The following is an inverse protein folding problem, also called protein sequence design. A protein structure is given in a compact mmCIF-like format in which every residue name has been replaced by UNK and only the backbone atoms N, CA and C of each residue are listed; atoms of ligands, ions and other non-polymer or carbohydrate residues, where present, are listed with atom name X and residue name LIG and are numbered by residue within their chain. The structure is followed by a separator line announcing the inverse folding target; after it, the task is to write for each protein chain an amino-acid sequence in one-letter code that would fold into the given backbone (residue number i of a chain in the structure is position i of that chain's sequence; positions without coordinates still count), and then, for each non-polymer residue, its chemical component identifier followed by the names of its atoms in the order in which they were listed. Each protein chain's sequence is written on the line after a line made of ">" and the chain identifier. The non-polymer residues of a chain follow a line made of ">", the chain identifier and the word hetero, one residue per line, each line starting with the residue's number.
data_IF_423415949204
#
_entry.id   IF_423415949204
#
_cell.length_a   1.000
_cell.length_b   1.000
_cell.length_c   1.000
_cell.angle_alpha   90.00
_cell.angle_beta   90.00
_cell.angle_gamma   90.00
#
_symmetry.space_group_name_H-M   'P 1'
#
loop_
_entity.id
_entity.type
_entity.pdbx_description
1 polymer ?
#
# COMPACT_ATOMS: atom_id res chain seq x y z
N UNK A 1 1.28 14.67 -26.30
CA UNK A 1 3.05 15.21 -26.20
C UNK A 1 2.34 15.52 -24.62
N UNK A 2 3.73 15.13 -23.48
CA UNK A 2 3.70 15.55 -22.16
C UNK A 2 4.08 17.04 -21.76
N UNK A 3 2.63 17.72 -21.67
CA UNK A 3 2.42 19.12 -21.37
C UNK A 3 3.47 19.47 -20.00
N UNK A 4 3.46 18.41 -18.88
CA UNK A 4 4.25 18.72 -18.17
C UNK A 4 5.76 18.67 -18.23
N UNK A 5 5.76 17.66 -19.34
CA UNK A 5 7.72 18.09 -19.83
C UNK A 5 7.88 19.53 -20.43
N UNK A 6 7.18 20.01 -21.42
CA UNK A 6 7.02 21.07 -21.83
C UNK A 6 7.55 22.45 -20.43
N UNK A 7 6.56 22.39 -19.57
CA UNK A 7 6.61 23.26 -18.80
C UNK A 7 7.76 22.71 -17.36
N UNK A 8 8.43 21.66 -17.42
CA UNK A 8 9.96 21.52 -16.90
C UNK A 8 10.31 22.24 -17.61
N UNK A 9 10.61 22.16 -19.06
CA UNK A 9 11.75 22.80 -19.94
C UNK A 9 11.69 24.10 -20.04
N UNK A 10 10.29 24.97 -19.55
CA UNK A 10 10.07 26.43 -19.53
C UNK A 10 10.61 26.82 -18.25
N UNK A 11 10.38 26.01 -17.71
CA UNK A 11 10.64 26.92 -16.29
C UNK A 11 12.09 26.78 -15.77
N UNK A 12 11.84 27.99 -15.68
CA UNK A 12 13.44 28.29 -14.63
C UNK A 12 14.26 27.82 -12.99
N UNK A 13 13.01 27.49 -12.38
CA UNK A 13 12.35 27.00 -10.85
C UNK A 13 13.23 25.24 -10.66
N UNK A 14 12.82 24.90 -11.89
CA UNK A 14 13.22 23.31 -11.65
C UNK A 14 14.33 23.20 -11.24
N UNK A 15 14.72 22.11 -10.28
CA UNK A 15 16.19 21.78 -9.64
C UNK A 15 16.74 20.46 -10.74
N UNK A 16 15.45 19.98 -11.60
CA UNK A 16 16.01 18.76 -12.71
C UNK A 16 16.82 19.40 -13.75
N UNK A 17 18.14 18.38 -14.04
CA UNK A 17 18.68 18.95 -15.11
C UNK A 17 19.00 17.64 -15.98
N UNK A 18 17.60 17.86 -17.17
CA UNK A 18 17.58 17.04 -18.32
C UNK A 18 17.97 16.73 -19.43
N UNK A 19 18.99 15.56 -19.70
CA UNK A 19 19.83 15.43 -20.70
C UNK A 19 19.01 14.44 -21.61
N UNK A 20 19.35 14.48 -22.78
CA UNK A 20 19.25 13.14 -23.69
C UNK A 20 20.17 12.30 -24.03
N UNK A 21 20.41 11.23 -23.14
CA UNK A 21 21.33 10.21 -23.03
C UNK A 21 20.95 8.92 -23.85
N UNK A 22 22.16 8.90 -24.77
CA UNK A 22 21.69 7.30 -25.85
C UNK A 22 21.51 6.30 -24.87
N UNK A 23 20.63 5.28 -25.53
CA UNK A 23 20.92 3.93 -24.87
C UNK A 23 21.80 3.13 -25.27
N UNK A 24 22.55 2.33 -24.54
CA UNK A 24 23.31 1.93 -25.44
C UNK A 24 23.10 0.89 -25.89
N UNK A 25 23.76 0.38 -27.46
CA UNK A 25 23.06 -0.54 -28.39
C UNK A 25 22.18 -0.07 -29.26
N UNK A 26 21.78 1.23 -29.19
CA UNK A 26 20.18 1.68 -29.79
C UNK A 26 20.70 3.11 -30.10
N UNK A 27 20.22 3.75 -31.63
CA UNK A 27 20.23 4.98 -32.07
C UNK A 27 19.32 5.98 -31.24
N UNK A 28 17.99 5.19 -30.26
CA UNK A 28 18.02 6.16 -29.43
C UNK A 28 18.27 6.85 -27.98
N UNK A 29 17.88 8.15 -28.33
CA UNK A 29 18.12 8.73 -27.03
C UNK A 29 16.55 9.32 -25.95
N UNK A 30 16.96 8.95 -24.98
CA UNK A 30 15.95 8.93 -23.64
C UNK A 30 16.33 10.62 -22.99
N UNK A 31 15.50 11.10 -22.01
CA UNK A 31 15.25 11.96 -21.22
C UNK A 31 16.03 11.73 -19.99
N UNK A 32 16.91 11.75 -19.84
CA UNK A 32 17.61 12.01 -17.84
C UNK A 32 17.60 13.00 -17.01
N UNK A 33 17.24 13.22 -15.56
CA UNK A 33 17.43 13.88 -14.85
C UNK A 33 19.23 13.78 -14.60
N UNK A 34 19.65 14.36 -14.85
CA UNK A 34 21.75 14.45 -14.42
C UNK A 34 22.17 15.31 -12.87
N UNK A 35 20.65 15.85 -12.38
CA UNK A 35 21.13 16.34 -11.07
C UNK A 35 21.90 15.63 -10.33
N UNK A 36 22.00 14.15 -9.82
CA UNK A 36 22.50 13.40 -9.66
C UNK A 36 23.70 12.62 -9.83
N UNK A 37 24.13 11.71 -8.87
CA UNK A 37 25.31 10.84 -9.25
C UNK A 37 25.05 9.71 -10.62
N UNK A 38 23.81 9.49 -10.29
CA UNK A 38 22.63 8.36 -11.03
C UNK A 38 22.15 8.63 -11.99
N UNK A 39 22.42 8.76 -13.41
CA UNK A 39 21.14 9.50 -14.17
C UNK A 39 19.77 8.91 -14.40
N UNK A 40 18.64 9.35 -14.42
CA UNK A 40 17.80 8.79 -13.78
C UNK A 40 16.41 8.88 -14.52
N UNK A 41 15.94 8.02 -15.92
CA UNK A 41 15.46 8.53 -16.92
C UNK A 41 14.12 9.10 -16.78
N UNK A 42 13.49 10.15 -17.19
CA UNK A 42 12.46 10.91 -16.97
C UNK A 42 11.04 10.13 -17.61
N UNK A 43 10.01 9.95 -17.05
CA UNK A 43 8.88 8.74 -16.91
C UNK A 43 7.81 9.46 -17.52
N UNK A 44 7.32 9.30 -18.52
CA UNK A 44 6.19 9.85 -19.14
C UNK A 44 5.05 9.86 -19.06
N UNK A 45 3.57 10.57 -18.23
CA UNK A 45 2.34 9.71 -17.96
C UNK A 45 2.07 8.59 -17.70
N UNK A 46 1.64 8.17 -19.13
CA UNK A 46 1.54 6.91 -19.84
C UNK A 46 2.31 5.64 -19.30
N UNK A 47 3.50 5.60 -19.25
CA UNK A 47 4.09 4.88 -18.23
C UNK A 47 4.59 4.54 -16.95
N UNK A 48 4.07 6.05 -16.12
CA UNK A 48 4.67 6.12 -15.15
C UNK A 48 3.85 4.36 -13.89
N UNK A 49 2.59 4.25 -14.30
CA UNK A 49 1.94 3.26 -13.76
C UNK A 49 2.16 1.74 -13.75
N UNK A 50 2.58 1.40 -14.81
CA UNK A 50 3.51 0.18 -15.51
C UNK A 50 5.01 0.30 -14.74
N UNK A 51 5.58 1.42 -14.56
CA UNK A 51 6.74 1.18 -13.29
C UNK A 51 6.23 1.23 -12.63
N UNK A 52 5.92 1.76 -11.59
CA UNK A 52 5.15 1.55 -10.31
C UNK A 52 4.57 0.13 -10.37
N UNK A 53 3.72 -0.53 -11.24
CA UNK A 53 3.40 -1.64 -11.30
C UNK A 53 4.73 -2.73 -11.24
N UNK A 54 5.84 -2.70 -11.22
CA UNK A 54 6.90 -3.54 -11.76
C UNK A 54 7.49 -3.50 -9.92
N UNK A 55 7.64 -2.69 -10.18
CA UNK A 55 8.59 -2.25 -8.55
C UNK A 55 7.62 -2.66 -7.63
N UNK A 56 6.36 -2.21 -7.43
CA UNK A 56 5.05 -3.19 -6.47
C UNK A 56 5.13 -4.17 -6.42
N UNK A 57 5.20 -5.29 -7.99
CA UNK A 57 5.12 -6.68 -7.80
C UNK A 57 6.64 -6.97 -7.58
N UNK A 58 7.45 -6.80 -7.31
CA UNK A 58 8.34 -7.65 -6.36
C UNK A 58 8.18 -7.88 -5.11
N UNK A 59 7.58 -7.50 -4.89
CA UNK A 59 7.83 -8.59 -3.01
C UNK A 59 6.18 -6.92 -2.12
N UNK A 60 5.31 -6.49 -2.84
CA UNK A 60 4.53 -5.94 -2.77
C UNK A 60 5.20 -4.63 -1.42
N UNK A 61 5.91 -4.13 -1.62
CA UNK A 61 6.58 -3.11 -0.39
C UNK A 61 6.03 -2.45 -0.24
N UNK A 62 6.32 -1.91 1.20
CA UNK A 62 5.14 -0.43 1.59
C UNK A 62 5.59 0.50 1.21
N UNK A 63 5.01 1.97 1.41
CA UNK A 63 4.47 2.92 0.39
C UNK A 63 6.22 3.43 0.71
N UNK A 64 7.09 3.73 1.68
CA UNK A 64 8.46 4.42 2.01
C UNK A 64 9.44 2.99 1.25
N UNK A 65 9.52 2.18 1.09
CA UNK A 65 10.46 1.23 0.31
C UNK A 65 10.32 1.59 -1.13
N UNK A 66 8.64 1.28 -1.84
CA UNK A 66 8.57 1.82 -3.20
C UNK A 66 8.39 2.96 -3.45
N UNK A 67 8.54 4.58 -2.35
CA UNK A 67 8.88 5.42 -2.70
C UNK A 67 10.40 5.27 -3.35
N UNK A 68 11.26 4.66 -2.25
CA UNK A 68 12.87 5.13 -2.46
C UNK A 68 13.03 4.16 -3.52
N UNK A 69 12.55 3.27 -3.74
CA UNK A 69 13.04 2.34 -5.30
C UNK A 69 12.68 3.07 -6.35
N UNK A 70 11.68 3.83 -6.48
CA UNK A 70 11.45 4.46 -7.82
C UNK A 70 11.99 5.71 -7.81
N UNK A 71 12.39 6.10 -6.35
CA UNK A 71 13.03 7.73 -7.01
C UNK A 71 14.64 7.73 -7.13
N UNK A 72 14.84 6.15 -6.97
CA UNK A 72 16.69 5.49 -6.54
C UNK A 72 17.14 5.37 -8.70
N UNK A 73 15.61 5.17 -9.24
CA UNK A 73 15.57 5.13 -10.42
C UNK A 73 14.99 5.50 -11.24
N UNK A 74 14.29 6.16 -11.28
CA UNK A 74 13.48 7.40 -12.27
C UNK A 74 13.53 8.46 -11.58
N UNK A 75 12.82 9.67 -12.38
CA UNK A 75 11.98 10.55 -12.11
C UNK A 75 11.04 10.96 -13.12
N UNK A 76 9.15 11.95 -11.94
CA UNK A 76 8.68 12.23 -12.62
C UNK A 76 8.10 13.51 -11.56
N UNK A 77 7.29 14.77 -11.72
CA UNK A 77 6.85 15.35 -10.97
C UNK A 77 6.12 14.53 -10.03
N UNK A 78 5.77 14.98 -9.15
CA UNK A 78 5.36 14.46 -8.30
C UNK A 78 5.33 12.62 -7.50
N UNK A 79 5.89 12.10 -8.37
CA UNK A 79 6.62 10.94 -8.25
C UNK A 79 6.21 10.54 -6.65
N UNK A 80 6.77 11.26 -5.76
CA UNK A 80 6.16 11.02 -3.84
C UNK A 80 4.97 10.82 -3.88
N UNK A 81 4.24 11.31 -4.66
CA UNK A 81 2.44 11.47 -4.43
C UNK A 81 1.81 10.53 -4.86
N UNK A 82 2.38 10.02 -6.00
CA UNK A 82 2.00 8.89 -6.86
C UNK A 82 2.53 7.22 -6.23
N UNK A 83 3.79 7.46 -5.81
CA UNK A 83 3.40 6.04 -5.04
C UNK A 83 3.06 6.27 -4.31
N UNK A 84 2.94 6.56 -3.06
CA UNK A 84 2.16 6.82 -1.50
C UNK A 84 0.78 6.31 -2.46
N UNK A 85 -0.34 7.41 -3.27
CA UNK A 85 -1.30 7.31 -3.28
C UNK A 85 -1.80 5.85 -3.67
N UNK A 86 -1.09 5.22 -4.94
CA UNK A 86 -0.93 4.17 -5.57
C UNK A 86 -0.88 2.78 -4.66
N UNK A 87 0.29 2.84 -3.77
CA UNK A 87 0.42 1.97 -3.01
C UNK A 87 -0.47 1.48 -2.05
N UNK A 88 -1.28 3.12 -1.38
CA UNK A 88 -2.82 3.00 -0.81
C UNK A 88 -3.76 1.68 -1.26
N UNK A 89 -3.86 2.06 -2.74
CA UNK A 89 -4.72 1.41 -3.62
C UNK A 89 -4.39 0.20 -4.05
N UNK A 90 -3.54 -0.46 -3.67
CA UNK A 90 -3.22 -1.98 -4.24
C UNK A 90 -4.08 -2.36 -2.77
N UNK A 91 -4.96 -3.86 -3.67
CA UNK A 91 -6.18 -4.36 -2.95
C UNK A 91 -4.76 -5.38 -2.30
N UNK A 92 -3.90 -6.25 -2.95
CA UNK A 92 -3.38 -7.12 -2.24
C UNK A 92 -2.72 -6.60 -0.89
N UNK A 93 -2.13 -5.36 -0.25
CA UNK A 93 -1.44 -5.01 0.88
C UNK A 93 -2.52 -4.51 1.46
N UNK A 94 -3.89 -4.08 0.75
CA UNK A 94 -4.97 -3.66 1.82
C UNK A 94 -5.38 -5.45 2.56
N UNK A 95 -5.91 -6.35 1.80
CA UNK A 95 -6.43 -7.49 2.48
C UNK A 95 -4.96 -8.01 3.26
N UNK A 96 -4.09 -7.63 3.02
CA UNK A 96 -2.72 -8.48 3.71
C UNK A 96 -2.34 -8.00 5.06
N UNK A 97 -2.65 -6.53 5.24
CA UNK A 97 -2.32 -5.48 5.91
C UNK A 97 -3.35 -5.00 6.71
N UNK A 98 -3.38 -5.56 7.88
CA UNK A 98 -4.12 -5.45 9.10
C UNK A 98 -3.73 -3.83 9.42
N UNK A 99 -3.70 -2.81 9.49
CA UNK A 99 -3.13 -1.41 10.18
C UNK A 99 -3.74 -0.54 10.53
N UNK A 100 -4.93 -1.05 11.20
CA UNK A 100 -6.09 -0.48 12.73
C UNK A 100 -7.29 -1.63 12.32
N UNK A 101 -6.55 -2.19 13.78
CA UNK A 101 -7.79 -2.59 14.62
C UNK A 101 -8.97 -1.49 14.60
N UNK A 102 -10.16 -2.01 14.33
CA UNK A 102 -11.19 -1.33 14.22
C UNK A 102 -12.32 -2.02 15.43
N UNK A 103 -11.43 -0.91 16.44
CA UNK A 103 -12.30 -1.91 17.69
C UNK A 103 -13.69 -0.73 17.79
N UNK A 104 -14.93 -1.85 17.75
CA UNK A 104 -16.19 -1.55 17.75
C UNK A 104 -15.84 -1.03 20.21
N UNK A 105 -16.75 0.35 20.45
CA UNK A 105 -17.05 0.50 21.68
C UNK A 105 -17.58 -0.40 21.91
N UNK A 106 -16.97 -0.98 23.15
CA UNK A 106 -17.62 -2.12 24.39
C UNK A 106 -18.99 -1.81 24.24
N UNK A 107 -20.16 -2.75 23.86
CA UNK A 107 -22.03 -2.20 24.01
C UNK A 107 -21.99 -2.57 25.33
N UNK A 108 -22.32 -1.71 26.11
CA UNK A 108 -22.98 -1.85 27.45
C UNK A 108 -23.78 -2.78 27.23
N UNK A 109 -24.14 -3.76 27.94
CA UNK A 109 -24.88 -4.60 28.00
C UNK A 109 -25.92 -3.92 29.49
N UNK A 110 -27.81 -3.79 28.80
CA UNK A 110 -28.56 -3.24 29.92
C UNK A 110 -28.48 -4.27 31.48
N UNK A 111 -28.08 -3.70 32.56
CA UNK A 111 -28.57 -4.60 33.95
C UNK A 111 -29.65 -5.61 33.52
N UNK A 112 -30.08 -6.63 33.71
CA UNK A 112 -31.16 -7.61 33.56
C UNK A 112 -31.49 -7.39 35.04
N UNK A 113 -32.85 -6.83 35.06
CA UNK A 113 -33.50 -6.26 36.32
C UNK A 113 -34.27 -7.71 36.71
N UNK A 114 -34.96 -8.53 35.77
CA UNK A 114 -35.38 -9.61 36.27
C UNK A 114 -35.00 -10.90 36.19
N UNK A 115 -35.23 -11.99 36.50
CA UNK A 115 -34.64 -13.89 36.16
C UNK A 115 -34.85 -14.03 34.67
N UNK A 116 -34.72 -14.80 34.31
CA UNK A 116 -34.58 -15.21 32.48
C UNK A 116 -34.75 -14.28 31.75
N UNK A 117 -34.47 -12.67 32.04
CA UNK A 117 -34.67 -11.87 31.09
C UNK A 117 -33.62 -11.38 29.86
N UNK A 118 -32.17 -12.36 29.98
CA UNK A 118 -31.13 -12.12 29.09
C UNK A 118 -30.53 -13.28 29.87
N UNK A 119 -30.06 -14.75 29.14
CA UNK A 119 -29.12 -15.94 29.40
C UNK A 119 -27.88 -15.90 28.02
N UNK A 120 -27.02 -16.18 28.95
CA UNK A 120 -26.12 -16.31 28.25
C UNK A 120 -25.57 -17.83 28.40
N UNK A 121 -25.57 -18.26 26.79
CA UNK A 121 -25.11 -19.87 26.36
C UNK A 121 -24.18 -19.59 26.28
N UNK A 122 -22.82 -20.86 26.05
CA UNK A 122 -21.58 -21.00 25.54
C UNK A 122 -21.22 -22.51 25.75
N UNK A 123 -20.50 -22.90 24.81
CA UNK A 123 -20.06 -24.13 25.01
C UNK A 123 -18.36 -24.44 24.96
N UNK A 124 -18.33 -25.21 26.20
CA UNK A 124 -16.83 -25.58 26.61
C UNK A 124 -16.42 -26.47 25.90
N UNK A 125 -15.23 -26.65 25.11
CA UNK A 125 -14.82 -27.72 24.50
C UNK A 125 -13.86 -27.49 23.47
N UNK A 126 -12.79 -28.78 22.52
CA UNK A 126 -13.35 -29.82 23.12
C UNK A 126 -12.44 -30.53 24.63
N UNK A 127 -13.21 -31.30 25.54
CA UNK A 127 -12.74 -31.49 27.30
C UNK A 127 -12.32 -33.11 26.59
N UNK A 128 -11.62 -34.09 27.71
CA UNK A 128 -11.22 -35.12 27.32
C UNK A 128 -12.64 -35.86 27.80
N UNK A 129 -12.62 -36.65 26.78
CA UNK A 129 -14.10 -37.91 26.86
C UNK A 129 -13.99 -38.43 28.35
N UNK A 130 -15.76 -37.83 28.39
CA UNK A 130 -16.21 -38.72 29.49
C UNK A 130 -17.45 -39.39 29.32
N UNK A 131 -17.62 -41.01 29.43
CA UNK A 131 -18.74 -41.55 29.15
C UNK A 131 -19.09 -41.02 27.70
N UNK A 132 -18.09 -41.21 26.69
CA UNK A 132 -18.32 -40.35 25.36
C UNK A 132 -18.71 -39.26 25.22
N UNK A 133 -18.91 -37.89 25.88
CA UNK A 133 -18.88 -36.75 25.88
C UNK A 133 -18.05 -35.97 26.06
N UNK A 134 -17.85 -34.75 25.40
CA UNK A 134 -16.41 -33.57 25.70
C UNK A 134 -16.73 -32.46 24.95
N UNK A 135 -18.26 -31.94 25.07
CA UNK A 135 -18.75 -30.40 25.68
C UNK A 135 -19.40 -30.21 26.68
N UNK A 136 -19.32 -28.97 27.09
CA UNK A 136 -20.22 -28.91 28.51
C UNK A 136 -20.83 -27.39 27.81
N UNK A 137 -22.46 -27.59 28.32
CA UNK A 137 -23.36 -26.26 27.45
C UNK A 137 -23.25 -25.85 28.73
N UNK A 138 -22.59 -24.55 28.84
CA UNK A 138 -23.01 -23.41 29.96
C UNK A 138 -24.16 -22.95 29.90
N UNK A 139 -24.90 -22.36 30.91
CA UNK A 139 -25.86 -21.60 31.02
C UNK A 139 -25.85 -20.06 32.24
N UNK A 140 -25.82 -19.42 31.75
CA UNK A 140 -25.39 -18.11 32.85
C UNK A 140 -27.26 -17.36 32.48
N UNK A 141 -27.75 -17.63 33.78
CA UNK A 141 -29.01 -16.14 33.67
C UNK A 141 -28.66 -14.68 34.34
#
# INVERSE_FOLDING_TARGET
>A
MDEELKEILSSHNSTLKLEKVPIFGSNFKILCDCSAEKKRPYIPETFRRIVFNNVQNIAHPGIRTTTKLLTSKFVWPSINKDARTWARSCIKCHKSKVTRHVQSPFQQYHNVTNPFTGINLDIIGPLPSSEGFCFCLTIID
#
